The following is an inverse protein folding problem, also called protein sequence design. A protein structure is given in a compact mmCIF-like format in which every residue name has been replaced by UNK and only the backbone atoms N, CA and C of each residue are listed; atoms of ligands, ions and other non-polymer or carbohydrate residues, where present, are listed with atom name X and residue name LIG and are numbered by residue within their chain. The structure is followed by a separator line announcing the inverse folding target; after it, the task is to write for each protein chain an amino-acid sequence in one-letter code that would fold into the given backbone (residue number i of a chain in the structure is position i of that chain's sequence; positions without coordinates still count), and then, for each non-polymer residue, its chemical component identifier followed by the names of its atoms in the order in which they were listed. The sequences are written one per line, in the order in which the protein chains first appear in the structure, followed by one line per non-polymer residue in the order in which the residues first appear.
data_IF_533880817119
#
_entry.id   IF_533880817119
#
_cell.length_a   1.000
_cell.length_b   1.000
_cell.length_c   1.000
_cell.angle_alpha   90.00
_cell.angle_beta   90.00
_cell.angle_gamma   90.00
#
_symmetry.space_group_name_H-M   'P 1'
#
loop_
_entity.id
_entity.type
_entity.pdbx_description
1 polymer ?
#
# COMPACT_ATOMS: atom_id res chain seq x y z
N UNK A 1 1.24 -10.77 12.94
CA UNK A 1 0.69 -8.99 13.58
C UNK A 1 2.29 -8.37 12.88
N UNK A 2 2.17 -7.29 12.41
CA UNK A 2 3.18 -6.58 12.03
C UNK A 2 3.59 -5.19 12.72
N UNK A 3 4.42 -4.88 12.81
CA UNK A 3 4.92 -3.71 13.49
C UNK A 3 5.66 -2.86 12.89
N UNK A 4 5.26 -1.63 12.56
CA UNK A 4 5.95 -0.31 12.32
C UNK A 4 5.98 0.65 12.80
N UNK A 5 7.42 1.31 12.47
CA UNK A 5 8.18 2.43 13.60
C UNK A 5 7.41 3.74 12.31
N UNK A 6 6.67 4.71 12.44
CA UNK A 6 6.52 6.17 12.18
C UNK A 6 7.26 6.85 12.34
N UNK A 7 8.23 7.91 11.29
CA UNK A 7 8.48 8.54 11.71
C UNK A 7 7.98 9.71 12.70
N UNK A 8 6.77 9.70 12.96
CA UNK A 8 5.82 10.42 14.52
C UNK A 8 7.01 9.78 15.59
N UNK A 9 7.39 9.17 15.22
CA UNK A 9 8.03 8.00 16.83
C UNK A 9 7.05 6.95 17.40
N UNK A 10 5.84 6.76 17.03
CA UNK A 10 4.58 6.05 16.80
C UNK A 10 4.72 4.65 16.56
N UNK A 11 4.85 3.88 17.58
CA UNK A 11 4.45 2.39 17.09
C UNK A 11 3.41 1.99 16.67
N UNK A 12 3.46 1.45 15.56
CA UNK A 12 1.88 0.75 15.00
C UNK A 12 2.00 -0.69 15.03
N UNK A 13 0.78 -1.42 15.83
CA UNK A 13 0.84 -2.97 15.72
C UNK A 13 -0.41 -2.90 14.69
N UNK A 14 -0.30 -3.64 13.46
CA UNK A 14 -1.13 -4.46 12.57
C UNK A 14 -1.58 -5.47 12.63
N UNK A 15 -3.11 -5.75 13.32
CA UNK A 15 -3.41 -6.81 13.24
C UNK A 15 -4.79 -7.22 12.48
N UNK A 16 -4.98 -8.99 11.94
CA UNK A 16 -5.93 -9.28 11.01
C UNK A 16 -7.18 -8.52 11.30
N UNK A 17 -7.83 -8.11 12.99
CA UNK A 17 -9.08 -7.96 13.14
C UNK A 17 -8.83 -7.59 14.63
N UNK A 18 -9.87 -6.53 15.21
CA UNK A 18 -10.44 -6.85 16.52
C UNK A 18 -9.97 -7.40 17.56
N UNK A 19 -10.35 -8.62 17.43
CA UNK A 19 -10.06 -9.78 18.95
C UNK A 19 -8.26 -10.22 18.74
N UNK A 20 -7.37 -9.88 17.42
CA UNK A 20 -6.48 -10.55 17.06
C UNK A 20 -5.55 -9.07 17.73
N UNK A 21 -6.12 -8.04 17.81
CA UNK A 21 -5.35 -7.02 18.34
C UNK A 21 -5.05 -6.59 19.82
N UNK A 22 -6.45 -7.08 20.24
CA UNK A 22 -6.52 -7.37 21.49
C UNK A 22 -5.78 -8.31 22.46
N UNK A 23 -5.50 -9.33 21.76
CA UNK A 23 -5.00 -10.66 22.23
C UNK A 23 -3.58 -9.93 22.11
N UNK A 24 -3.06 -9.95 21.16
CA UNK A 24 -1.52 -9.54 21.03
C UNK A 24 -1.38 -8.10 21.74
N UNK A 25 -1.82 -7.25 22.47
CA UNK A 25 -1.59 -6.23 23.10
C UNK A 25 -1.55 -6.68 24.56
N UNK A 26 -2.45 -7.16 25.06
CA UNK A 26 -2.45 -8.14 26.52
C UNK A 26 -1.43 -9.01 26.39
N UNK A 27 -1.40 -10.20 25.68
CA UNK A 27 0.24 -10.58 25.50
C UNK A 27 1.76 -9.46 25.75
N UNK A 28 1.69 -8.68 24.80
CA UNK A 28 2.66 -7.63 24.87
C UNK A 28 2.50 -6.96 26.45
N UNK A 29 1.29 -6.45 27.12
CA UNK A 29 1.87 -6.08 27.96
C UNK A 29 1.76 -6.63 29.53
N UNK A 30 0.88 -8.25 29.50
CA UNK A 30 1.11 -8.99 30.16
C UNK A 30 2.52 -9.92 30.97
N UNK A 31 2.90 -10.65 29.14
CA UNK A 31 3.42 -11.92 29.42
C UNK A 31 5.42 -11.31 28.82
N UNK A 32 5.30 -10.10 27.65
CA UNK A 32 6.25 -9.47 27.30
C UNK A 32 7.28 -8.48 27.41
N UNK A 33 6.58 -7.46 27.28
CA UNK A 33 6.85 -5.82 27.94
C UNK A 33 7.05 -6.44 29.32
N UNK A 34 5.77 -6.73 29.91
CA UNK A 34 5.80 -6.41 31.23
C UNK A 34 5.46 -4.83 31.98
N UNK A 35 4.87 -4.02 31.23
CA UNK A 35 4.62 -2.40 31.15
C UNK A 35 3.49 -1.76 30.87
N UNK A 36 2.78 -1.27 31.37
CA UNK A 36 1.33 -0.62 31.19
C UNK A 36 1.78 0.13 29.93
N UNK A 37 0.82 -0.12 28.70
CA UNK A 37 1.24 0.35 27.24
C UNK A 37 -0.11 1.66 27.25
N UNK A 38 0.17 2.99 26.68
CA UNK A 38 -0.80 2.98 26.26
C UNK A 38 -0.78 3.53 24.73
N UNK A 39 -2.09 2.45 24.75
CA UNK A 39 -2.99 2.17 23.09
C UNK A 39 -3.84 3.52 22.93
N UNK A 40 -3.96 3.95 21.53
CA UNK A 40 -5.16 4.72 20.36
C UNK A 40 -5.97 3.49 20.20
N UNK A 41 -7.16 4.03 20.04
CA UNK A 41 -8.33 3.98 18.95
C UNK A 41 -8.04 3.02 17.81
N UNK A 42 -8.23 1.86 17.22
CA UNK A 42 -7.89 0.90 16.24
C UNK A 42 -8.28 1.55 15.11
N UNK A 43 -7.31 2.25 14.31
CA UNK A 43 -7.48 2.34 12.89
C UNK A 43 -7.05 1.55 11.98
N UNK A 44 -8.11 1.88 10.72
CA UNK A 44 -7.85 0.92 9.80
C UNK A 44 -6.72 0.91 8.57
N UNK A 45 -6.47 0.78 7.88
CA UNK A 45 -5.39 1.34 6.47
C UNK A 45 -5.88 1.63 5.07
N UNK A 46 -5.83 2.80 5.07
CA UNK A 46 -6.69 3.36 4.16
C UNK A 46 -5.38 3.07 2.61
N UNK A 47 -5.99 3.18 1.33
CA UNK A 47 -5.21 2.81 0.22
C UNK A 47 -5.56 4.34 -0.68
N UNK A 48 -4.86 5.04 -1.20
CA UNK A 48 -5.42 6.17 -2.30
C UNK A 48 -5.47 5.63 -3.69
N UNK A 49 -6.25 5.79 -4.77
CA UNK A 49 -6.57 5.70 -5.72
C UNK A 49 -7.29 6.63 -6.82
N UNK A 50 -7.33 6.96 -8.09
CA UNK A 50 -7.78 7.64 -8.60
C UNK A 50 -8.54 7.52 -9.42
N UNK A 51 -9.85 8.62 -9.63
CA UNK A 51 -11.25 7.86 -10.42
C UNK A 51 -11.36 8.75 -11.60
N UNK A 52 -10.56 9.39 -12.20
CA UNK A 52 -10.56 9.83 -13.83
C UNK A 52 -9.44 9.55 -14.33
N UNK A 53 -9.20 10.23 -15.32
CA UNK A 53 -7.96 10.76 -16.36
C UNK A 53 -7.65 12.47 -15.76
N UNK A 54 -5.98 12.07 -15.12
CA UNK A 54 -5.64 13.60 -14.82
C UNK A 54 -6.02 14.47 -15.77
N UNK A 55 -6.56 15.83 -15.73
CA UNK A 55 -7.37 17.08 -16.46
C UNK A 55 -5.88 17.70 -17.89
N UNK A 56 -4.60 17.15 -16.78
CA UNK A 56 -3.44 18.09 -17.35
C UNK A 56 -2.36 17.41 -17.29
N UNK A 57 -1.41 17.75 -18.10
CA UNK A 57 0.01 16.69 -18.17
C UNK A 57 1.13 17.47 -17.04
N UNK A 58 0.82 16.64 -15.52
CA UNK A 58 1.98 17.20 -15.01
C UNK A 58 3.60 16.99 -15.22
N UNK A 59 4.05 17.81 -15.24
CA UNK A 59 5.75 17.55 -15.50
C UNK A 59 6.31 17.93 -13.99
N UNK A 60 7.32 17.08 -14.10
CA UNK A 60 8.60 16.97 -13.00
C UNK A 60 9.39 17.69 -13.36
N UNK A 61 10.75 18.15 -12.98
CA UNK A 61 11.71 18.28 -13.41
C UNK A 61 13.05 17.81 -11.98
N UNK A 62 14.32 16.95 -12.58
CA UNK A 62 15.33 16.75 -11.35
C UNK A 62 16.03 18.47 -10.75
N UNK A 63 16.47 18.00 -9.62
CA UNK A 63 17.31 19.30 -9.42
C UNK A 63 18.01 19.73 -10.31
N UNK A 64 18.86 18.86 -10.97
CA UNK A 64 19.94 19.52 -12.22
C UNK A 64 19.39 19.76 -13.08
N UNK A 65 17.87 19.80 -13.42
CA UNK A 65 17.55 20.21 -14.74
C UNK A 65 17.65 20.00 -16.00
N UNK A 66 18.25 18.41 -15.91
CA UNK A 66 18.44 17.46 -17.16
C UNK A 66 17.17 16.64 -17.29
N UNK A 67 16.91 16.53 -16.32
CA UNK A 67 14.98 15.47 -16.64
C UNK A 67 14.17 16.00 -16.57
N UNK A 68 13.62 15.68 -17.11
CA UNK A 68 11.59 16.07 -16.92
C UNK A 68 10.97 14.74 -17.50
N UNK A 69 10.36 14.88 -16.63
CA UNK A 69 9.17 13.53 -16.57
C UNK A 69 7.55 14.07 -16.90
N UNK A 70 6.84 13.43 -17.35
CA UNK A 70 5.80 14.04 -18.34
C UNK A 70 5.14 12.76 -17.78
N UNK A 71 3.66 12.98 -16.56
CA UNK A 71 3.03 11.91 -16.40
C UNK A 71 1.61 12.29 -16.69
N UNK A 72 0.39 11.55 -16.80
CA UNK A 72 -0.76 11.51 -16.41
C UNK A 72 -1.47 10.57 -15.45
N UNK A 73 -1.93 9.84 -14.68
CA UNK A 73 -2.48 9.06 -13.83
C UNK A 73 -3.86 8.97 -14.63
N UNK A 74 -4.60 7.92 -15.05
CA UNK A 74 -5.94 6.97 -15.18
C UNK A 74 -6.14 6.44 -13.89
N UNK A 75 -7.29 5.87 -13.96
CA UNK A 75 -8.08 4.89 -13.35
C UNK A 75 -7.35 3.36 -14.07
N UNK A 76 -7.03 2.18 -13.16
CA UNK A 76 -6.95 0.84 -13.92
C UNK A 76 -8.46 0.24 -14.16
N UNK A 77 -8.10 -0.59 -15.51
CA UNK A 77 -9.07 -0.96 -15.87
C UNK A 77 -10.30 -2.77 -14.83
N UNK A 78 -11.51 -2.48 -14.77
CA UNK A 78 -11.65 -2.99 -13.73
C UNK A 78 -11.42 -4.85 -14.06
N UNK A 79 -11.04 -5.13 -12.43
CA UNK A 79 -10.47 -6.55 -12.48
C UNK A 79 -8.79 -6.76 -12.45
N UNK A 80 -8.05 -5.52 -12.90
CA UNK A 80 -7.12 -6.10 -13.45
C UNK A 80 -5.95 -5.68 -11.81
N UNK A 81 -6.45 -5.23 -10.88
CA UNK A 81 -5.85 -5.14 -9.72
C UNK A 81 -5.83 -6.16 -8.46
N UNK A 82 -7.06 -7.04 -9.00
CA UNK A 82 -7.07 -7.82 -8.59
C UNK A 82 -6.78 -9.02 -8.80
N UNK A 83 -6.25 -9.14 -10.47
CA UNK A 83 -5.17 -10.30 -11.40
C UNK A 83 -3.79 -9.66 -10.91
N UNK A 84 -3.48 -8.65 -10.63
CA UNK A 84 -2.11 -8.63 -10.27
C UNK A 84 -2.46 -8.87 -8.82
N UNK A 85 -2.90 -8.61 -7.66
CA UNK A 85 -2.87 -9.40 -6.18
C UNK A 85 -2.82 -11.14 -6.09
N UNK A 86 -3.70 -11.77 -7.01
CA UNK A 86 -3.67 -12.77 -7.39
C UNK A 86 -2.47 -13.73 -7.94
N UNK A 87 -1.65 -12.88 -8.60
CA UNK A 87 -0.22 -13.55 -9.55
C UNK A 87 -0.31 -14.06 -10.79
N UNK A 88 -1.56 -13.32 -11.23
CA UNK A 88 -1.78 -13.52 -12.54
C UNK A 88 -1.22 -12.54 -13.67
N UNK A 89 -0.62 -11.93 -13.37
CA UNK A 89 -0.17 -10.79 -13.85
C UNK A 89 0.99 -10.18 -12.98
N UNK A 90 2.20 -10.66 -13.43
CA UNK A 90 3.75 -10.65 -12.71
C UNK A 90 4.36 -9.68 -13.72
N UNK A 91 5.31 -9.27 -13.02
CA UNK A 91 6.47 -7.87 -13.50
C UNK A 91 7.52 -8.64 -14.05
N UNK A 92 7.58 -10.35 -14.29
CA UNK A 92 8.83 -11.07 -14.31
C UNK A 92 8.39 -12.04 -15.36
N UNK A 93 6.94 -12.01 -15.95
CA UNK A 93 6.25 -12.59 -16.98
C UNK A 93 7.21 -12.14 -18.31
N UNK A 94 6.58 -13.26 -19.42
CA UNK A 94 7.30 -12.72 -20.68
C UNK A 94 6.50 -11.43 -21.53
N UNK A 95 7.26 -10.19 -21.47
CA UNK A 95 7.06 -9.46 -22.25
C UNK A 95 5.40 -9.42 -23.07
N UNK A 96 5.51 -10.54 -23.95
CA UNK A 96 4.49 -10.40 -25.28
C UNK A 96 3.26 -11.02 -24.78
N UNK A 97 3.17 -11.82 -23.62
CA UNK A 97 2.58 -12.56 -22.87
C UNK A 97 1.70 -11.65 -21.93
N UNK A 98 2.31 -10.96 -20.81
CA UNK A 98 1.71 -10.10 -20.44
C UNK A 98 1.69 -9.03 -21.20
N UNK A 99 2.15 -8.11 -22.16
CA UNK A 99 1.69 -7.23 -23.13
C UNK A 99 -0.16 -7.93 -23.84
N UNK A 100 -0.15 -9.12 -24.03
CA UNK A 100 -1.42 -9.33 -24.90
C UNK A 100 -2.32 -9.72 -24.00
N UNK A 101 -2.25 -9.61 -22.82
CA UNK A 101 -3.14 -9.78 -21.71
C UNK A 101 -3.81 -8.33 -21.45
N UNK A 102 -2.53 -7.56 -20.88
CA UNK A 102 -2.85 -6.07 -20.38
C UNK A 102 -3.46 -5.40 -21.12
N UNK A 103 -3.29 -6.03 -22.79
CA UNK A 103 -4.59 -5.25 -24.08
C UNK A 103 -5.71 -5.57 -24.29
N UNK A 104 -6.15 -6.71 -23.69
CA UNK A 104 -7.36 -7.48 -23.43
C UNK A 104 -8.19 -7.69 -22.70
N UNK A 105 -7.32 -6.62 -21.30
CA UNK A 105 -8.16 -6.33 -20.28
C UNK A 105 -8.43 -4.38 -20.61
#
# INVERSE_FOLDING_TARGET
VQCIIEESGEHIIAGAGELHLEICLKDLEEDHACIPIKKSDPVVSYRESVSEESNQMCLSKSPNKHNRLFMKACPMPDGLAEDIDNGDVNPRDDFKVRARYLNEK
#
